data_IF_019903189003
#
_entry.id   IF_019903189003
#
_cell.length_a   1.000
_cell.length_b   1.000
_cell.length_c   1.000
_cell.angle_alpha   90.00
_cell.angle_beta   90.00
_cell.angle_gamma   90.00
#
_symmetry.space_group_name_H-M   'P 1'
#
loop_
_entity.id
_entity.type
_entity.pdbx_description
1 polymer ?
#
# COMPACT_ATOMS: atom_id res chain seq x y z
N UNK A 1 28.58 17.34 9.60
CA UNK A 1 30.13 16.30 9.95
C UNK A 1 31.31 17.84 9.47
N UNK A 2 32.43 17.27 10.23
CA UNK A 2 33.29 18.37 10.05
C UNK A 2 35.40 17.20 8.92
N UNK A 3 35.50 17.81 8.20
CA UNK A 3 36.74 17.66 7.40
C UNK A 3 37.63 16.47 8.48
N UNK A 4 37.99 16.98 9.43
CA UNK A 4 38.72 16.35 10.77
C UNK A 4 38.34 15.69 11.43
N UNK A 5 36.92 15.30 12.15
CA UNK A 5 35.77 15.29 12.44
C UNK A 5 34.84 14.03 12.25
N UNK A 6 35.09 13.20 11.85
CA UNK A 6 34.25 12.13 11.05
C UNK A 6 32.94 11.86 12.13
N UNK A 7 31.75 11.38 11.94
CA UNK A 7 30.66 10.79 12.96
C UNK A 7 30.63 9.70 12.69
N UNK A 8 30.53 8.48 13.61
CA UNK A 8 30.72 7.75 13.43
C UNK A 8 29.86 6.69 15.06
N UNK A 9 29.70 5.86 14.67
CA UNK A 9 27.94 5.11 15.10
C UNK A 9 28.98 3.56 14.96
N UNK A 10 28.21 3.03 16.04
CA UNK A 10 28.33 1.12 16.30
C UNK A 10 27.21 0.76 16.04
N UNK A 11 27.06 -0.20 15.06
CA UNK A 11 26.21 -1.19 15.17
C UNK A 11 26.14 -2.31 15.89
N UNK A 12 25.20 -2.56 16.62
CA UNK A 12 25.27 -3.73 17.99
C UNK A 12 24.28 -4.74 17.52
N UNK A 13 22.82 -4.14 17.17
CA UNK A 13 21.91 -5.07 16.82
C UNK A 13 22.06 -6.10 15.97
N UNK A 14 22.05 -7.25 16.34
CA UNK A 14 21.84 -8.88 15.38
C UNK A 14 21.12 -9.29 14.19
N UNK A 15 20.01 -8.33 14.30
CA UNK A 15 18.67 -8.58 13.38
C UNK A 15 18.70 -7.27 12.22
N UNK A 16 19.43 -6.48 12.37
CA UNK A 16 19.71 -5.48 11.28
C UNK A 16 20.24 -6.18 9.91
N UNK A 17 19.11 -6.01 8.83
CA UNK A 17 19.23 -6.07 7.24
C UNK A 17 19.95 -5.28 6.84
N UNK A 18 19.76 -4.37 6.75
CA UNK A 18 19.57 -2.78 6.09
C UNK A 18 19.84 -1.56 6.98
N UNK A 19 20.78 -0.74 6.67
CA UNK A 19 21.09 0.60 6.95
C UNK A 19 20.92 1.90 6.36
N UNK A 20 20.18 2.39 6.73
CA UNK A 20 20.06 3.98 5.75
C UNK A 20 20.60 5.11 6.59
N UNK A 21 21.12 5.73 5.38
CA UNK A 21 21.55 7.07 6.24
C UNK A 21 21.16 8.38 5.04
N UNK A 22 20.70 9.35 6.13
CA UNK A 22 20.18 10.36 6.02
C UNK A 22 21.10 11.81 6.44
N UNK A 23 21.67 11.69 5.42
CA UNK A 23 22.92 13.15 5.53
C UNK A 23 22.30 14.38 4.46
N UNK A 24 23.34 15.37 4.19
CA UNK A 24 23.11 16.59 3.75
C UNK A 24 23.69 17.97 3.89
N UNK A 25 23.26 18.67 3.20
CA UNK A 25 23.67 20.31 3.84
C UNK A 25 22.74 21.34 3.95
N UNK A 26 23.43 22.06 5.00
CA UNK A 26 21.96 23.05 5.35
C UNK A 26 22.13 23.95 4.39
N UNK A 27 22.95 24.35 4.15
CA UNK A 27 23.15 25.61 2.80
C UNK A 27 23.93 24.96 1.54
N UNK A 28 24.52 25.54 0.33
CA UNK A 28 25.77 24.94 -0.66
C UNK A 28 25.36 26.10 -1.26
N UNK A 29 26.37 27.06 -1.07
CA UNK A 29 26.29 28.10 -1.88
C UNK A 29 27.85 28.85 -1.90
N UNK A 30 28.51 29.58 -3.00
CA UNK A 30 30.12 30.40 -2.73
C UNK A 30 29.39 31.87 -2.93
N UNK A 31 29.81 32.73 -2.30
CA UNK A 31 29.75 34.14 -2.33
C UNK A 31 30.66 34.75 -3.20
N UNK A 32 31.23 35.68 -4.25
CA UNK A 32 32.12 36.37 -4.76
C UNK A 32 32.07 37.91 -4.48
N UNK A 33 33.33 38.37 -4.43
CA UNK A 33 33.87 39.60 -4.33
C UNK A 33 32.53 40.65 -4.85
N UNK A 34 32.07 40.70 -5.82
CA UNK A 34 30.69 41.00 -6.67
C UNK A 34 30.09 40.63 -6.18
N UNK A 35 29.52 40.30 -5.33
CA UNK A 35 28.19 39.54 -4.69
C UNK A 35 27.51 38.66 -4.99
N UNK A 36 27.82 38.03 -6.57
CA UNK A 36 27.40 36.57 -7.36
C UNK A 36 27.48 35.65 -6.39
N UNK A 37 26.08 35.01 -5.94
CA UNK A 37 26.18 33.61 -5.46
C UNK A 37 26.27 32.27 -6.40
N UNK A 38 27.01 31.46 -6.58
CA UNK A 38 28.12 30.55 -7.56
C UNK A 38 27.15 29.43 -6.78
N UNK A 39 27.08 28.00 -7.61
CA UNK A 39 26.48 26.60 -6.84
C UNK A 39 28.19 26.26 -6.18
N UNK A 40 28.46 25.59 -5.30
CA UNK A 40 29.71 24.94 -4.87
C UNK A 40 29.24 23.19 -5.01
N UNK A 41 30.05 22.66 -3.92
CA UNK A 41 29.88 20.98 -4.25
C UNK A 41 30.76 20.43 -2.51
N UNK A 42 30.24 19.58 -2.12
CA UNK A 42 30.55 18.50 -1.24
C UNK A 42 31.16 17.48 -1.12
N UNK A 43 32.21 16.86 -1.13
CA UNK A 43 32.12 14.94 -0.82
C UNK A 43 32.40 14.17 0.29
N UNK A 44 31.40 13.72 0.09
CA UNK A 44 31.21 12.66 1.78
C UNK A 44 31.09 11.66 1.08
N UNK A 45 31.89 10.42 2.36
CA UNK A 45 31.96 9.06 2.10
C UNK A 45 31.43 8.84 3.34
N UNK A 46 30.98 7.02 2.85
CA UNK A 46 30.44 6.39 3.90
C UNK A 46 31.18 5.32 4.05
N UNK A 47 31.87 4.91 5.32
CA UNK A 47 32.71 3.87 5.06
C UNK A 47 32.01 3.11 6.54
N UNK A 48 32.49 1.40 6.21
CA UNK A 48 32.34 0.42 7.19
C UNK A 48 33.35 0.08 7.58
N UNK A 49 33.63 -0.33 8.91
CA UNK A 49 34.36 -1.24 9.25
C UNK A 49 34.79 -2.37 9.15
N UNK A 50 35.68 -3.49 8.15
CA UNK A 50 35.11 -4.45 7.95
C UNK A 50 37.03 -5.17 8.44
N UNK A 51 36.96 -6.06 9.12
CA UNK A 51 38.14 -6.47 9.82
C UNK A 51 39.06 -5.53 10.57
N UNK A 52 38.67 -4.03 10.85
CA UNK A 52 39.17 -3.34 11.89
C UNK A 52 39.73 -2.43 10.56
N UNK A 53 39.63 -2.37 9.46
CA UNK A 53 40.10 -1.63 8.65
C UNK A 53 38.72 -1.20 7.77
N UNK A 54 39.07 0.66 7.46
CA UNK A 54 37.62 1.59 7.04
C UNK A 54 37.90 1.16 5.31
N UNK A 55 36.60 0.71 5.21
CA UNK A 55 36.50 0.64 3.48
C UNK A 55 35.04 1.75 3.02
N UNK A 56 35.22 2.22 2.13
CA UNK A 56 34.44 3.17 1.71
C UNK A 56 33.54 1.97 0.60
N UNK A 57 32.09 2.05 1.46
CA UNK A 57 30.81 1.51 0.60
C UNK A 57 30.00 2.78 -0.31
N UNK A 58 30.02 4.22 0.03
CA UNK A 58 29.18 5.06 -0.89
C UNK A 58 29.98 6.20 -0.92
N UNK A 59 30.47 6.69 -2.12
CA UNK A 59 31.14 8.06 -2.32
C UNK A 59 29.77 8.94 -2.81
N UNK A 60 30.08 10.00 -2.31
CA UNK A 60 28.58 10.46 -2.62
C UNK A 60 29.08 12.61 -2.90
N UNK A 61 28.88 12.94 -4.09
CA UNK A 61 29.04 14.31 -4.28
C UNK A 61 27.63 15.21 -4.32
N UNK A 62 27.66 15.72 -3.30
CA UNK A 62 25.99 16.94 -3.50
C UNK A 62 26.44 18.33 -4.10
N UNK A 63 26.40 18.31 -4.90
CA UNK A 63 26.09 19.67 -5.81
C UNK A 63 25.49 20.49 -6.27
N UNK A 64 25.62 21.78 -6.12
CA UNK A 64 24.78 22.58 -6.80
C UNK A 64 24.35 24.49 -6.24
N UNK A 65 23.44 24.70 -6.31
CA UNK A 65 22.78 25.79 -5.82
C UNK A 65 21.89 25.66 -4.84
N UNK A 66 22.61 25.32 -3.61
CA UNK A 66 21.20 24.88 -2.29
C UNK A 66 20.82 26.21 -1.49
N UNK A 67 20.00 26.79 -1.65
CA UNK A 67 19.54 27.62 -0.57
C UNK A 67 18.49 27.31 0.77
N UNK A 68 18.10 26.29 0.59
CA UNK A 68 17.56 25.19 1.98
C UNK A 68 17.95 24.29 2.14
N UNK A 69 17.42 23.57 3.71
CA UNK A 69 18.47 22.70 3.86
C UNK A 69 17.88 21.19 2.99
N UNK A 70 19.00 20.47 2.31
CA UNK A 70 18.63 19.55 1.44
C UNK A 70 19.06 18.47 2.37
N UNK A 71 18.39 17.28 2.15
CA UNK A 71 19.19 15.77 2.32
C UNK A 71 18.80 14.81 1.42
N UNK A 72 19.66 14.26 1.78
CA UNK A 72 19.60 12.30 0.57
C UNK A 72 19.95 11.48 1.42
N UNK A 73 19.66 10.05 1.11
CA UNK A 73 19.66 9.25 2.07
C UNK A 73 20.14 8.24 0.80
N UNK A 74 20.85 7.22 1.32
CA UNK A 74 21.33 6.22 0.77
C UNK A 74 20.86 4.98 2.15
N UNK A 75 20.84 3.73 0.90
CA UNK A 75 21.03 2.22 1.62
C UNK A 75 21.52 1.14 1.35
N UNK A 76 22.68 1.15 2.57
CA UNK A 76 23.46 -0.40 2.44
C UNK A 76 22.61 -1.67 2.74
N UNK A 77 22.74 -2.09 1.94
CA UNK A 77 22.18 -3.75 2.04
C UNK A 77 23.50 -4.76 2.53
N UNK A 78 24.80 -4.64 2.22
CA UNK A 78 26.01 -5.67 2.17
C UNK A 78 26.34 -5.04 3.48
N UNK A 79 25.55 -5.35 4.94
CA UNK A 79 26.23 -5.07 6.00
C UNK A 79 27.56 -6.62 6.97
N UNK A 80 28.80 -5.60 7.37
CA UNK A 80 29.58 -6.29 8.00
C UNK A 80 28.79 -7.39 9.25
N UNK A 81 29.56 -8.37 9.59
CA UNK A 81 29.99 -9.17 10.87
C UNK A 81 29.63 -8.11 12.06
N UNK A 82 28.64 -8.43 12.66
CA UNK A 82 28.08 -7.48 14.05
C UNK A 82 29.43 -8.00 14.99
N UNK A 83 29.98 -7.35 16.06
CA UNK A 83 30.05 -5.59 15.86
C UNK A 83 30.52 -5.37 15.22
N UNK A 84 29.87 -4.00 14.27
CA UNK A 84 30.66 -3.35 13.35
C UNK A 84 30.74 -1.78 13.39
N UNK A 85 31.45 -0.56 13.04
CA UNK A 85 31.08 0.60 13.12
C UNK A 85 31.12 1.10 11.78
N UNK A 86 30.51 1.83 11.22
CA UNK A 86 30.09 2.90 10.76
C UNK A 86 30.83 4.55 10.49
N UNK A 87 31.00 5.08 9.87
CA UNK A 87 31.18 6.32 10.02
C UNK A 87 31.26 7.10 8.57
N UNK A 88 30.85 8.43 8.58
CA UNK A 88 30.70 9.44 7.43
C UNK A 88 32.04 10.13 7.72
N UNK A 89 32.68 10.46 6.35
CA UNK A 89 33.56 11.42 6.64
C UNK A 89 33.11 12.46 5.33
N UNK A 90 33.82 13.93 5.70
CA UNK A 90 33.73 14.74 4.84
C UNK A 90 35.28 14.84 4.11
N UNK A 91 35.07 14.75 3.03
CA UNK A 91 36.48 14.99 1.77
C UNK A 91 36.72 16.26 1.69
N UNK A 92 35.68 17.14 1.43
CA UNK A 92 35.83 18.85 0.98
C UNK A 92 36.29 19.10 2.18
N UNK A 93 36.98 20.46 2.00
CA UNK A 93 37.69 21.39 3.25
C UNK A 93 36.18 21.63 4.04
N UNK A 94 36.22 22.01 5.28
CA UNK A 94 34.86 22.63 6.08
C UNK A 94 35.36 24.57 5.68
N UNK A 95 34.00 25.27 5.53
CA UNK A 95 34.53 26.64 4.84
C UNK A 95 35.28 27.23 6.14
N UNK A 96 36.15 28.13 6.03
CA UNK A 96 36.63 28.85 6.39
C UNK A 96 36.33 30.90 7.10
N UNK A 97 35.42 30.48 5.81
CA UNK A 97 34.43 31.95 5.55
C UNK A 97 33.09 32.15 5.54
N UNK A 98 32.70 33.04 5.65
CA UNK A 98 31.44 33.55 5.45
C UNK A 98 30.33 33.43 4.14
N UNK A 99 31.19 33.24 3.51
CA UNK A 99 30.88 33.64 1.69
C UNK A 99 30.92 32.10 1.10
N UNK A 100 31.43 31.18 1.43
CA UNK A 100 31.81 29.47 1.05
C UNK A 100 30.67 28.89 2.64
N UNK A 101 29.45 28.39 2.35
CA UNK A 101 28.77 28.04 2.88
C UNK A 101 28.64 26.65 2.21
N UNK A 102 28.85 25.78 3.29
CA UNK A 102 29.01 24.65 2.91
C UNK A 102 29.12 22.98 3.87
N UNK A 103 28.42 23.42 5.22
CA UNK A 103 27.91 22.92 6.38
C UNK A 103 27.03 21.57 6.21
N UNK A 104 27.79 20.92 6.19
CA UNK A 104 26.91 19.21 6.32
C UNK A 104 26.87 18.97 7.79
N UNK A 105 25.82 18.00 7.56
CA UNK A 105 24.89 17.32 8.74
C UNK A 105 24.62 15.90 8.59
N UNK A 106 24.60 15.53 9.77
CA UNK A 106 24.33 13.69 9.95
C UNK A 106 23.03 13.99 10.42
N UNK A 107 21.98 13.59 9.57
CA UNK A 107 20.13 13.69 10.01
C UNK A 107 20.30 12.05 10.76
N UNK A 108 20.38 11.15 9.94
CA UNK A 108 19.86 10.59 11.35
C UNK A 108 20.33 8.94 10.27
N UNK A 109 20.70 7.52 11.21
CA UNK A 109 20.65 6.38 10.47
C UNK A 109 19.30 5.77 10.97
N UNK A 110 19.10 4.88 10.06
CA UNK A 110 18.04 4.02 10.42
C UNK A 110 17.99 2.36 10.43
N UNK A 111 18.28 1.97 11.53
CA UNK A 111 18.22 0.32 10.82
C UNK A 111 17.27 -0.22 10.68
N UNK A 112 17.23 -0.93 9.49
CA UNK A 112 15.90 -1.77 8.92
C UNK A 112 15.96 -3.02 9.13
N UNK A 113 14.93 -3.60 9.82
CA UNK A 113 15.09 -5.28 9.74
C UNK A 113 13.92 -5.52 8.77
N UNK A 114 14.27 -6.91 8.10
CA UNK A 114 13.51 -7.48 7.16
C UNK A 114 12.73 -8.03 7.61
N UNK A 115 11.22 -7.90 7.93
CA UNK A 115 10.28 -8.57 8.94
C UNK A 115 9.38 -9.67 7.36
N UNK A 116 9.27 -11.09 7.03
CA UNK A 116 8.65 -12.09 6.25
C UNK A 116 7.53 -11.98 6.92
N UNK A 117 6.46 -11.36 6.56
CA UNK A 117 5.37 -11.17 7.48
C UNK A 117 4.38 -11.84 6.02
N UNK A 118 3.46 -12.48 6.23
CA UNK A 118 2.57 -13.36 5.43
C UNK A 118 1.37 -12.39 5.17
N UNK A 119 1.20 -12.06 4.44
CA UNK A 119 -0.44 -11.13 4.52
C UNK A 119 -1.51 -11.96 3.81
N UNK A 120 -1.42 -13.66 4.13
CA UNK A 120 -2.47 -13.99 2.99
C UNK A 120 -4.09 -13.63 2.93
N UNK A 121 -4.23 -13.46 1.25
CA UNK A 121 -5.00 -12.29 0.76
C UNK A 121 -5.28 -11.38 1.02
N UNK A 122 -4.06 -10.61 1.29
CA UNK A 122 -4.19 -8.96 0.48
C UNK A 122 -3.51 -9.10 -0.93
N UNK A 123 -4.10 -7.93 -1.68
CA UNK A 123 -3.27 -7.31 -2.69
C UNK A 123 -2.56 -6.33 -2.29
N UNK A 124 -1.34 -5.86 -2.78
CA UNK A 124 -0.57 -4.66 -2.88
C UNK A 124 -0.48 -3.75 -3.88
N UNK A 125 -1.23 -2.95 -4.56
CA UNK A 125 -0.50 -2.01 -5.76
C UNK A 125 0.44 -1.05 -5.15
N UNK A 126 1.86 -0.81 -5.89
CA UNK A 126 2.49 0.44 -6.04
C UNK A 126 2.57 0.50 -7.31
N UNK A 127 2.94 2.17 -7.25
CA UNK A 127 3.20 3.10 -8.40
C UNK A 127 4.37 3.64 -7.85
N UNK A 128 5.35 3.36 -8.69
CA UNK A 128 6.90 3.88 -8.97
C UNK A 128 6.45 5.41 -9.97
N UNK A 129 6.83 6.75 -9.46
CA UNK A 129 6.80 7.77 -10.41
C UNK A 129 7.75 8.52 -10.26
N UNK A 130 8.12 9.53 -11.10
CA UNK A 130 9.28 10.26 -11.09
C UNK A 130 8.71 11.39 -10.30
N UNK A 131 9.93 11.97 -9.45
CA UNK A 131 9.14 13.42 -8.53
C UNK A 131 9.11 14.55 -9.45
N UNK A 132 10.03 14.39 -10.37
CA UNK A 132 10.33 15.76 -11.45
C UNK A 132 8.80 16.27 -11.80
N UNK A 133 8.08 14.79 -12.31
CA UNK A 133 6.62 15.06 -13.12
C UNK A 133 5.37 15.86 -12.27
N UNK A 134 6.04 15.66 -10.80
CA UNK A 134 4.47 15.87 -9.72
C UNK A 134 5.04 17.38 -9.02
N UNK A 135 6.27 18.00 -9.46
CA UNK A 135 6.94 18.92 -8.53
C UNK A 135 6.30 18.78 -6.98
N UNK A 136 6.23 19.53 -6.17
CA UNK A 136 5.60 19.84 -5.32
C UNK A 136 4.33 18.60 -4.66
N UNK A 137 3.14 18.73 -5.42
CA UNK A 137 2.16 18.19 -4.92
C UNK A 137 1.94 16.58 -5.08
N UNK A 138 1.46 16.61 -4.07
CA UNK A 138 0.98 15.28 -3.51
C UNK A 138 0.30 14.20 -4.68
N UNK A 139 0.63 13.04 -5.03
CA UNK A 139 0.61 11.99 -6.05
C UNK A 139 -0.90 11.37 -5.19
N UNK A 140 -2.45 12.16 -5.98
CA UNK A 140 -3.78 11.45 -6.12
C UNK A 140 -4.09 9.99 -7.18
N UNK A 141 -4.32 9.12 -6.47
CA UNK A 141 -4.77 7.76 -7.19
C UNK A 141 -6.00 7.08 -6.97
N UNK A 142 -6.40 7.22 -8.18
CA UNK A 142 -7.85 6.21 -8.09
C UNK A 142 -7.96 5.09 -9.35
N UNK A 143 -8.27 4.16 -8.20
CA UNK A 143 -8.31 2.75 -9.19
C UNK A 143 -9.87 2.42 -9.24
N UNK A 144 -10.02 1.65 -10.21
CA UNK A 144 -10.85 0.98 -10.98
C UNK A 144 -10.74 -0.67 -10.60
N UNK A 145 -11.20 -1.22 -9.91
CA UNK A 145 -10.64 -2.75 -9.65
C UNK A 145 -12.46 -3.65 -9.60
N UNK A 146 -12.13 -4.69 -9.92
CA UNK A 146 -13.17 -5.92 -9.98
C UNK A 146 -12.92 -6.60 -8.44
N UNK A 147 -13.51 -6.26 -7.58
CA UNK A 147 -13.03 -6.19 -5.80
C UNK A 147 -12.61 -7.82 -5.72
N UNK A 148 -13.25 -8.75 -5.24
CA UNK A 148 -13.64 -10.33 -4.87
C UNK A 148 -14.21 -11.13 -5.80
N UNK A 149 -13.48 -12.18 -5.83
CA UNK A 149 -14.43 -13.62 -7.11
C UNK A 149 -15.06 -14.23 -5.76
N UNK A 150 -16.64 -14.11 -6.26
CA UNK A 150 -17.60 -14.99 -5.14
C UNK A 150 -17.67 -16.34 -5.65
N UNK A 151 -18.23 -16.98 -5.21
CA UNK A 151 -18.89 -18.15 -5.20
C UNK A 151 -20.87 -17.76 -6.23
N UNK A 152 -20.83 -18.04 -7.40
CA UNK A 152 -21.99 -17.83 -8.05
C UNK A 152 -22.74 -19.25 -8.89
N UNK A 153 -23.74 -19.67 -9.20
CA UNK A 153 -24.22 -20.29 -9.75
C UNK A 153 -23.60 -20.99 -10.81
N UNK A 154 -23.36 -22.43 -11.33
CA UNK A 154 -22.32 -22.51 -12.48
C UNK A 154 -23.72 -22.59 -13.51
N UNK A 155 -24.66 -22.08 -13.79
CA UNK A 155 -25.34 -21.71 -14.97
C UNK A 155 -25.40 -19.76 -15.13
N UNK A 156 -25.11 -19.35 -13.99
CA UNK A 156 -24.76 -18.13 -13.87
C UNK A 156 -24.08 -17.51 -14.90
N UNK A 157 -24.00 -16.81 -16.14
CA UNK A 157 -23.22 -15.83 -16.13
C UNK A 157 -23.13 -14.33 -15.67
N UNK A 158 -21.71 -13.74 -15.28
CA UNK A 158 -21.83 -12.54 -14.52
C UNK A 158 -21.77 -11.51 -15.23
N UNK A 159 -21.17 -11.21 -16.43
CA UNK A 159 -20.75 -10.56 -17.40
C UNK A 159 -22.31 -10.34 -18.40
N UNK A 160 -22.99 -11.64 -18.83
CA UNK A 160 -23.80 -10.99 -19.37
C UNK A 160 -25.33 -10.81 -18.65
N UNK A 161 -25.03 -11.18 -16.83
CA UNK A 161 -26.26 -11.49 -16.38
C UNK A 161 -27.71 -11.96 -16.59
N UNK A 162 -27.07 -13.42 -17.58
CA UNK A 162 -27.74 -14.47 -17.67
C UNK A 162 -28.01 -15.56 -17.30
N UNK A 163 -28.60 -16.33 -16.92
CA UNK A 163 -29.03 -17.96 -16.10
C UNK A 163 -29.35 -19.15 -17.16
N UNK A 164 -28.19 -19.79 -17.61
CA UNK A 164 -28.82 -21.17 -18.84
C UNK A 164 -29.72 -22.55 -18.46
N UNK A 165 -30.39 -22.64 -18.46
CA UNK A 165 -30.53 -23.94 -18.09
C UNK A 165 -31.51 -23.91 -16.92
N UNK A 166 -31.57 -25.00 -15.99
CA UNK A 166 -31.83 -25.16 -14.61
C UNK A 166 -30.68 -25.33 -13.77
N UNK A 167 -30.68 -23.73 -12.39
CA UNK A 167 -29.48 -24.54 -12.04
C UNK A 167 -29.45 -25.93 -10.89
N UNK A 168 -28.59 -26.40 -10.82
CA UNK A 168 -28.72 -27.87 -10.24
C UNK A 168 -27.74 -27.51 -8.51
N UNK A 169 -27.77 -26.38 -8.59
CA UNK A 169 -27.44 -25.94 -6.67
C UNK A 169 -25.71 -26.07 -6.80
N UNK A 170 -24.89 -26.27 -7.80
CA UNK A 170 -23.39 -25.71 -8.19
C UNK A 170 -23.30 -24.77 -8.05
N UNK A 171 -21.51 -24.27 -7.65
CA UNK A 171 -21.16 -22.87 -7.57
C UNK A 171 -20.13 -22.86 -8.54
N UNK A 172 -19.84 -22.17 -9.17
CA UNK A 172 -18.18 -21.77 -9.72
C UNK A 172 -17.80 -20.50 -9.34
N UNK A 173 -16.74 -20.11 -9.22
CA UNK A 173 -15.90 -18.89 -9.03
C UNK A 173 -15.93 -17.93 -9.81
N UNK A 174 -16.36 -17.09 -9.67
CA UNK A 174 -16.89 -15.50 -10.90
C UNK A 174 -16.88 -14.00 -9.99
N UNK A 175 -15.97 -13.51 -10.89
CA UNK A 175 -16.32 -11.62 -10.09
C UNK A 175 -18.23 -11.85 -10.14
N UNK A 176 -18.86 -11.24 -9.51
CA UNK A 176 -20.56 -10.88 -9.47
C UNK A 176 -20.21 -9.44 -8.47
N UNK A 177 -21.49 -8.42 -9.08
CA UNK A 177 -21.92 -6.85 -8.05
C UNK A 177 -23.17 -6.87 -7.61
N UNK A 178 -24.29 -8.71 -8.28
CA UNK A 178 -25.60 -8.77 -8.15
C UNK A 178 -25.61 -8.78 -6.21
N UNK A 179 -26.46 -8.23 -5.71
CA UNK A 179 -26.52 -7.79 -4.03
C UNK A 179 -26.77 -9.57 -3.40
N UNK A 180 -27.33 -10.86 -4.17
CA UNK A 180 -27.68 -11.39 -3.84
C UNK A 180 -26.04 -12.93 -3.35
N UNK A 181 -25.29 -12.66 -4.56
CA UNK A 181 -24.27 -13.36 -4.26
C UNK A 181 -23.24 -12.81 -3.47
N UNK A 182 -23.08 -11.52 -3.45
CA UNK A 182 -22.52 -10.49 -2.52
C UNK A 182 -22.95 -11.13 -0.51
N UNK A 183 -24.41 -11.15 -0.54
CA UNK A 183 -25.04 -11.63 0.69
C UNK A 183 -24.68 -13.07 1.32
N UNK A 184 -25.03 -14.06 0.33
CA UNK A 184 -24.11 -15.27 0.08
C UNK A 184 -23.00 -15.37 0.55
N UNK A 185 -21.82 -14.63 -0.29
CA UNK A 185 -20.79 -15.32 0.41
C UNK A 185 -20.12 -14.01 1.84
N UNK A 186 -20.80 -13.03 2.24
CA UNK A 186 -20.93 -12.10 3.85
C UNK A 186 -21.10 -13.02 4.54
N UNK A 187 -22.04 -14.11 4.38
CA UNK A 187 -23.03 -15.22 5.06
C UNK A 187 -22.06 -16.15 5.90
N UNK A 188 -21.46 -16.81 4.47
CA UNK A 188 -20.39 -18.12 4.33
C UNK A 188 -19.37 -18.11 4.63
N UNK A 189 -18.30 -17.10 4.07
CA UNK A 189 -17.34 -16.96 4.13
C UNK A 189 -16.67 -16.88 5.35
N UNK A 190 -15.51 -17.98 5.87
CA UNK A 190 -15.23 -18.10 7.23
C UNK A 190 -13.96 -17.44 8.04
N UNK A 191 -13.76 -16.75 7.10
CA UNK A 191 -12.90 -15.47 7.51
C UNK A 191 -13.00 -13.97 7.58
N UNK A 192 -13.93 -13.50 7.04
CA UNK A 192 -14.39 -12.10 7.27
C UNK A 192 -16.05 -12.29 7.09
N UNK A 193 -16.86 -12.75 7.33
CA UNK A 193 -18.49 -12.88 6.98
C UNK A 193 -18.71 -13.93 8.14
N UNK A 194 -20.14 -14.90 8.01
CA UNK A 194 -20.66 -14.91 9.67
C UNK A 194 -19.75 -16.85 9.21
N UNK A 195 -18.92 -17.26 7.96
CA UNK A 195 -19.00 -18.72 8.13
C UNK A 195 -18.81 -18.99 9.11
N UNK A 196 -18.37 -18.88 10.22
CA UNK A 196 -17.39 -19.51 10.92
C UNK A 196 -19.08 -20.07 12.05
N UNK A 197 -20.06 -19.33 11.89
CA UNK A 197 -21.43 -20.04 12.58
C UNK A 197 -22.72 -20.07 11.67
N UNK A 198 -22.59 -19.74 10.76
CA UNK A 198 -23.11 -19.79 9.33
C UNK A 198 -23.15 -20.64 8.49
N UNK A 199 -22.93 -22.43 8.15
CA UNK A 199 -22.17 -22.42 6.86
C UNK A 199 -23.06 -22.38 5.58
N UNK A 200 -22.93 -23.24 4.41
CA UNK A 200 -23.17 -22.89 3.18
C UNK A 200 -25.15 -23.85 3.46
N UNK A 201 -24.78 -24.79 3.93
CA UNK A 201 -26.63 -25.21 4.23
C UNK A 201 -27.43 -24.68 5.46
N UNK A 202 -27.28 -23.64 6.03
CA UNK A 202 -27.81 -23.05 6.94
C UNK A 202 -28.45 -21.51 5.65
N UNK A 203 -28.24 -21.24 4.52
CA UNK A 203 -28.67 -20.36 3.75
C UNK A 203 -29.51 -20.73 2.77
N UNK A 204 -30.77 -20.56 3.12
CA UNK A 204 -31.44 -20.56 1.79
C UNK A 204 -31.43 -20.16 -0.21
N UNK A 205 -30.21 -20.94 -0.74
CA UNK A 205 -29.80 -20.65 -1.81
C UNK A 205 -30.29 -20.40 -3.20
N UNK A 206 -32.14 -21.27 -2.36
CA UNK A 206 -33.00 -20.78 -3.83
C UNK A 206 -33.45 -19.79 -4.20
N UNK A 207 -33.51 -19.34 -1.72
CA UNK A 207 -35.05 -18.05 -2.14
C UNK A 207 -33.70 -17.02 -3.17
N UNK A 208 -32.09 -17.24 -2.63
CA UNK A 208 -31.19 -16.16 -2.70
C UNK A 208 -30.97 -16.35 -4.50
N UNK A 209 -31.50 -17.33 -5.26
CA UNK A 209 -31.12 -17.50 -6.45
C UNK A 209 -32.87 -16.69 -7.33
N UNK A 210 -33.92 -16.82 -6.61
CA UNK A 210 -34.65 -16.44 -7.14
C UNK A 210 -34.77 -14.67 -7.10
N UNK A 211 -34.37 -14.13 -5.89
CA UNK A 211 -33.95 -12.70 -5.79
C UNK A 211 -32.68 -12.29 -7.11
N UNK A 212 -31.34 -13.00 -7.14
CA UNK A 212 -30.49 -12.81 -7.72
C UNK A 212 -30.70 -13.01 -9.27
N UNK A 213 -31.88 -13.99 -9.92
CA UNK A 213 -32.86 -13.21 -11.07
C UNK A 213 -33.50 -11.69 -11.17
N UNK A 214 -34.42 -11.84 -9.96
CA UNK A 214 -34.95 -10.50 -9.81
C UNK A 214 -33.83 -9.24 -10.00
N UNK A 215 -32.73 -9.36 -9.25
CA UNK A 215 -31.88 -8.05 -9.03
C UNK A 215 -31.24 -7.76 -11.09
N UNK A 216 -31.12 -8.75 -11.61
CA UNK A 216 -30.58 -8.92 -13.02
C UNK A 216 -31.47 -8.57 -13.88
N UNK A 217 -32.34 -8.54 -13.73
CA UNK A 217 -33.72 -8.34 -14.60
C UNK A 217 -33.68 -6.70 -15.35
N UNK A 218 -33.56 -6.31 -17.02
CA UNK A 218 -32.90 -5.22 -17.24
C UNK A 218 -34.07 -4.42 -17.04
N UNK A 219 -33.90 -3.39 -16.80
CA UNK A 219 -34.84 -1.96 -16.51
C UNK A 219 -34.36 -0.92 -17.64
N UNK A 220 -35.20 -0.24 -17.88
CA UNK A 220 -34.50 1.09 -18.25
C UNK A 220 -33.64 2.04 -17.70
N UNK A 221 -32.55 2.38 -18.33
CA UNK A 221 -31.61 3.53 -17.82
C UNK A 221 -31.65 4.40 -17.80
N UNK A 222 -32.93 5.62 -18.31
CA UNK A 222 -33.82 6.68 -19.09
C UNK A 222 -32.60 7.37 -19.99
N UNK A 223 -31.63 6.56 -20.66
CA UNK A 223 -30.86 7.29 -21.85
C UNK A 223 -30.92 6.18 -23.08
N UNK A 224 -32.14 5.31 -22.79
CA UNK A 224 -32.62 4.29 -24.08
C UNK A 224 -31.84 3.09 -24.33
N UNK A 225 -31.01 2.65 -22.94
CA UNK A 225 -30.12 1.53 -22.86
C UNK A 225 -31.12 0.66 -21.75
N UNK A 226 -30.70 -0.48 -21.16
CA UNK A 226 -30.99 -1.14 -20.19
C UNK A 226 -30.01 -1.45 -19.05
N UNK A 227 -30.04 -1.36 -18.27
CA UNK A 227 -29.06 -1.47 -16.51
C UNK A 227 -29.70 -2.61 -15.58
N UNK A 228 -29.13 -3.44 -15.05
CA UNK A 228 -29.63 -4.12 -13.99
C UNK A 228 -30.22 -3.51 -13.04
N UNK A 229 -31.54 -4.33 -12.53
CA UNK A 229 -32.15 -3.76 -11.72
C UNK A 229 -31.83 -3.46 -10.22
N UNK A 230 -30.89 -4.41 -9.94
CA UNK A 230 -30.12 -4.30 -8.48
C UNK A 230 -28.79 -4.36 -8.75
N UNK A 231 -28.00 -3.59 -7.95
CA UNK A 231 -26.67 -3.60 -8.08
C UNK A 231 -25.62 -3.88 -6.73
N UNK A 232 -25.00 -4.15 -6.45
CA UNK A 232 -23.74 -4.11 -5.06
C UNK A 232 -22.63 -3.49 -5.29
N UNK A 233 -22.00 -2.41 -5.37
CA UNK A 233 -20.27 -2.13 -4.92
C UNK A 233 -20.02 -1.87 -3.69
N UNK A 234 -19.86 -2.73 -2.78
CA UNK A 234 -19.58 -2.32 -1.21
C UNK A 234 -18.21 -2.34 -0.59
N UNK A 235 -17.69 -1.41 0.16
CA UNK A 235 -16.67 -1.44 0.35
C UNK A 235 -16.35 -1.57 2.31
N UNK A 236 -16.34 -2.18 3.46
CA UNK A 236 -16.35 -2.46 4.21
C UNK A 236 -14.94 -2.21 5.18
N UNK A 237 -14.95 -0.85 6.26
CA UNK A 237 -13.43 -0.57 6.08
C UNK A 237 -13.80 -0.69 7.49
N UNK A 238 -14.63 -1.13 8.12
CA UNK A 238 -14.49 -0.92 9.83
C UNK A 238 -15.86 -2.15 10.66
N UNK A 239 -15.47 -2.78 11.39
CA UNK A 239 -15.97 -3.64 11.97
C UNK A 239 -17.54 -3.46 12.43
N UNK A 240 -18.49 -3.85 12.23
CA UNK A 240 -19.84 -3.37 12.62
C UNK A 240 -20.46 -4.97 13.14
N UNK A 241 -21.80 -4.30 13.49
CA UNK A 241 -22.91 -5.71 13.76
C UNK A 241 -23.39 -6.39 13.08
N UNK A 242 -22.66 -7.52 12.27
CA UNK A 242 -23.39 -8.73 11.21
C UNK A 242 -24.61 -8.45 10.70
N UNK A 243 -25.55 -8.87 12.31
CA UNK A 243 -27.11 -7.94 11.56
C UNK A 243 -27.35 -6.44 10.70
N UNK A 244 -26.53 -6.12 10.89
CA UNK A 244 -26.63 -4.23 10.58
C UNK A 244 -26.37 -4.62 9.49
N UNK A 245 -25.03 -4.95 8.87
CA UNK A 245 -24.53 -5.55 7.63
C UNK A 245 -25.02 -6.28 6.67
N UNK A 246 -25.52 -7.03 6.97
CA UNK A 246 -26.71 -8.01 6.71
C UNK A 246 -28.34 -7.34 6.00
N UNK A 247 -28.86 -6.88 7.01
CA UNK A 247 -29.78 -5.91 6.60
C UNK A 247 -29.46 -4.60 5.41
N UNK A 248 -28.58 -4.08 6.22
CA UNK A 248 -27.93 -2.97 4.50
C UNK A 248 -27.86 -3.79 3.13
N UNK A 249 -27.39 -4.80 3.38
CA UNK A 249 -27.18 -5.55 1.75
C UNK A 249 -28.29 -6.24 1.27
N UNK A 250 -29.46 -6.73 2.31
CA UNK A 250 -30.97 -7.26 1.96
C UNK A 250 -31.83 -6.12 1.41
N UNK A 251 -31.67 -5.04 1.85
CA UNK A 251 -32.05 -3.48 1.76
C UNK A 251 -32.34 -3.59 0.27
N UNK A 252 -30.78 -3.71 -0.16
CA UNK A 252 -30.51 -3.20 -1.60
C UNK A 252 -31.37 -4.07 -2.56
N UNK A 253 -31.37 -5.13 -2.11
CA UNK A 253 -32.03 -6.21 -3.16
C UNK A 253 -33.80 -6.41 -2.75
N UNK A 254 -34.32 -4.93 -1.95
CA UNK A 254 -35.69 -5.00 -1.39
C UNK A 254 -35.99 -6.77 -0.62
N UNK A 255 -35.07 -7.07 0.27
CA UNK A 255 -35.67 -8.18 0.90
C UNK A 255 -35.32 -8.21 2.51
N UNK A 256 -36.08 -8.74 3.07
CA UNK A 256 -36.06 -9.11 4.59
C UNK A 256 -34.73 -10.21 4.94
N UNK A 257 -34.02 -10.31 5.56
CA UNK A 257 -33.56 -11.91 6.64
C UNK A 257 -34.22 -12.46 7.02
N UNK A 258 -34.76 -13.44 7.56
CA UNK A 258 -35.83 -14.30 8.25
C UNK A 258 -35.25 -15.79 8.56
N UNK A 259 -34.27 -16.06 9.98
CA UNK A 259 -34.55 -17.52 10.18
C UNK A 259 -35.93 -17.62 10.54
N UNK A 260 -35.93 -18.74 10.20
CA UNK A 260 -37.09 -20.05 9.60
C UNK A 260 -37.18 -21.04 11.30
N UNK A 261 -36.11 -20.90 11.60
CA UNK A 261 -35.23 -22.24 12.81
C UNK A 261 -34.97 -23.36 12.48
N UNK A 262 -34.56 -23.38 11.16
CA UNK A 262 -33.45 -24.27 10.09
C UNK A 262 -32.92 -23.58 9.20
N UNK A 263 -32.81 -22.54 8.87
CA UNK A 263 -32.17 -22.07 7.36
C UNK A 263 -32.29 -20.84 7.75
N UNK A 264 -31.51 -19.29 7.17
CA UNK A 264 -31.59 -18.05 6.96
C UNK A 264 -32.36 -18.04 5.64
N UNK A 265 -33.61 -17.57 5.70
CA UNK A 265 -33.73 -17.18 4.43
C UNK A 265 -34.41 -15.83 4.04
N UNK A 266 -34.85 -15.35 3.06
CA UNK A 266 -35.05 -14.28 2.64
C UNK A 266 -36.53 -13.63 1.65
N UNK A 267 -37.14 -13.13 2.09
CA UNK A 267 -38.81 -13.02 1.57
C UNK A 267 -38.59 -11.16 1.20
#
# INVERSE_FOLDING_TARGET
VKHDNPVTRTVVSENVDRLRFTFGVQMLQETMDKGDRNPSSVNLLIQFQRSGIWNTEFDITINGKITTQYLASVVADNLPPRPFSVRMVRVTPDSTTDRLQNKTLWSSYTEIIDIRQGYPGTAVAGLLVDAEQFGSQQVTRNYHLRGRIFQVPSNYDPDTRTYTGLWDGAFKPAYTNNPAWCTMDKLTHPRYGLGRRIGGADVDKWALYAIAQYCDQPVPDGFGGTEPRMTLNAYITTQRKAYDVLADFCSVMRCMPVWNGRKMTFI
#
